data_IF_472723298255
#
_entry.id   IF_472723298255
#
_cell.length_a   1.000
_cell.length_b   1.000
_cell.length_c   1.000
_cell.angle_alpha   90.00
_cell.angle_beta   90.00
_cell.angle_gamma   90.00
#
_symmetry.space_group_name_H-M   'P 1'
#
loop_
_entity.id
_entity.type
_entity.pdbx_description
1 polymer ?
#
# COMPACT_ATOMS: atom_id res chain seq x y z
N UNK A 1 5.83 -22.89 19.62
CA UNK A 1 5.06 -22.89 18.06
C UNK A 1 3.82 -22.22 18.42
N UNK A 2 3.19 -21.20 18.43
CA UNK A 2 2.41 -20.41 18.82
C UNK A 2 1.43 -21.16 17.70
N UNK A 3 0.18 -21.32 17.86
CA UNK A 3 -0.91 -21.77 17.17
C UNK A 3 -1.72 -21.16 16.38
N UNK A 4 -1.17 -20.83 15.47
CA UNK A 4 -1.95 -20.11 14.24
C UNK A 4 -3.26 -19.83 14.70
N UNK A 5 -3.90 -18.54 14.69
CA UNK A 5 -5.46 -18.67 14.44
C UNK A 5 -6.31 -19.39 13.16
N UNK A 6 -7.28 -19.76 13.49
CA UNK A 6 -7.77 -20.90 12.59
C UNK A 6 -8.43 -19.69 11.04
N UNK A 7 -8.54 -18.94 11.20
CA UNK A 7 -9.30 -17.86 10.25
C UNK A 7 -8.71 -16.95 9.63
N UNK A 8 -7.72 -16.77 9.35
CA UNK A 8 -6.79 -15.96 8.56
C UNK A 8 -7.38 -15.48 7.20
N UNK A 9 -8.76 -14.90 7.06
CA UNK A 9 -9.67 -14.80 5.82
C UNK A 9 -8.70 -14.00 4.74
N UNK A 10 -7.67 -14.72 3.57
CA UNK A 10 -7.51 -14.16 2.66
C UNK A 10 -8.62 -14.63 1.30
N UNK A 11 -8.34 -13.63 0.55
CA UNK A 11 -9.45 -13.66 -0.65
C UNK A 11 -8.85 -13.54 -1.83
N UNK A 12 -9.58 -14.41 -2.62
CA UNK A 12 -8.67 -14.49 -4.13
C UNK A 12 -8.91 -13.16 -4.88
N UNK A 13 -7.96 -12.42 -5.20
CA UNK A 13 -8.42 -11.29 -6.11
C UNK A 13 -8.72 -11.02 -7.40
N UNK A 14 -9.48 -10.18 -7.84
CA UNK A 14 -9.99 -9.82 -8.92
C UNK A 14 -9.38 -8.46 -10.03
N UNK A 15 -9.27 -8.52 -10.87
CA UNK A 15 -8.14 -7.36 -11.54
C UNK A 15 -9.65 -6.63 -12.38
N UNK A 16 -9.45 -5.61 -12.27
CA UNK A 16 -10.41 -4.35 -12.54
C UNK A 16 -9.74 -4.14 -14.03
N UNK A 17 -10.70 -3.82 -15.05
CA UNK A 17 -10.14 -3.01 -16.39
C UNK A 17 -10.34 -1.45 -16.66
N UNK A 18 -11.43 -0.76 -15.91
CA UNK A 18 -11.69 0.66 -15.34
C UNK A 18 -10.99 0.87 -14.57
N UNK A 19 -9.63 0.49 -13.88
CA UNK A 19 -8.69 1.49 -12.64
C UNK A 19 -9.14 1.48 -11.78
N UNK A 20 -10.33 0.45 -11.61
CA UNK A 20 -10.81 0.63 -10.05
C UNK A 20 -10.06 -0.40 -8.64
N UNK A 21 -9.91 0.47 -7.70
CA UNK A 21 -9.39 -0.07 -7.09
C UNK A 21 -10.03 -0.45 -5.95
N UNK A 22 -10.64 -1.50 -5.28
CA UNK A 22 -11.59 -1.62 -3.96
C UNK A 22 -10.97 -3.08 -3.28
N UNK A 23 -10.92 -2.31 -1.81
CA UNK A 23 -10.31 -3.51 -0.65
C UNK A 23 -11.43 -2.97 0.58
N UNK A 24 -11.70 -3.88 0.79
CA UNK A 24 -12.40 -4.06 1.86
C UNK A 24 -12.39 -5.16 2.84
N UNK A 25 -11.81 -4.55 4.32
CA UNK A 25 -11.64 -4.49 5.99
C UNK A 25 -10.22 -5.54 5.32
N UNK A 26 -9.22 -4.98 4.60
CA UNK A 26 -7.86 -5.27 4.01
C UNK A 26 -7.08 -4.41 5.30
N UNK A 27 -6.04 -5.46 5.46
CA UNK A 27 -5.04 -5.47 6.75
C UNK A 27 -3.33 -6.17 6.25
N UNK A 28 -2.88 -5.32 6.92
CA UNK A 28 -1.41 -4.95 6.26
C UNK A 28 -0.67 -6.64 6.82
N UNK A 29 -0.64 -7.48 5.91
CA UNK A 29 0.09 -8.42 5.59
C UNK A 29 1.08 -9.16 6.91
N UNK A 30 2.04 -8.09 7.24
CA UNK A 30 3.19 -8.30 8.44
C UNK A 30 2.61 -7.74 9.48
N UNK A 31 1.81 -6.49 9.73
CA UNK A 31 1.76 -5.96 11.37
C UNK A 31 0.51 -6.76 11.42
N UNK A 32 -0.82 -7.39 10.78
CA UNK A 32 -1.45 -8.49 11.25
C UNK A 32 -0.55 -9.43 11.83
N UNK A 33 0.30 -10.09 11.95
CA UNK A 33 1.20 -11.38 12.66
C UNK A 33 1.65 -11.03 13.93
N UNK A 34 1.92 -9.72 13.49
CA UNK A 34 3.11 -9.27 14.75
C UNK A 34 2.44 -8.78 15.81
N UNK A 35 1.21 -7.84 15.09
CA UNK A 35 -0.06 -7.34 16.35
C UNK A 35 -0.97 -8.54 17.08
N UNK A 36 -1.52 -8.23 17.84
CA UNK A 36 -2.32 -9.70 18.64
C UNK A 36 -4.07 -9.14 17.55
N UNK A 37 -4.27 -10.16 17.14
CA UNK A 37 -5.47 -10.48 16.46
C UNK A 37 -6.44 -9.45 16.46
N UNK A 38 -6.78 -8.76 17.90
CA UNK A 38 -8.10 -8.14 18.43
C UNK A 38 -7.31 -6.50 18.71
N UNK A 39 -5.99 -6.77 18.24
CA UNK A 39 -5.52 -4.77 18.21
C UNK A 39 -5.55 -4.22 16.50
N UNK A 40 -5.13 -4.98 15.83
CA UNK A 40 -5.60 -4.63 14.06
C UNK A 40 -7.11 -4.13 14.00
N UNK A 41 -6.74 -2.61 13.62
CA UNK A 41 -8.03 -2.05 12.85
C UNK A 41 -7.89 -2.63 11.15
N UNK A 42 -8.84 -3.06 10.31
CA UNK A 42 -8.83 -3.32 9.08
C UNK A 42 -9.87 -1.96 8.75
N UNK A 43 -9.02 -1.86 7.38
CA UNK A 43 -9.53 -0.58 6.63
C UNK A 43 -10.27 -1.09 5.26
N UNK A 44 -10.68 -0.42 4.63
CA UNK A 44 -11.06 -0.08 3.25
C UNK A 44 -10.65 0.82 2.33
N UNK A 45 -10.26 0.69 1.28
CA UNK A 45 -9.88 1.64 0.28
C UNK A 45 -10.16 1.38 -0.93
N UNK A 46 -10.82 2.62 -1.91
CA UNK A 46 -12.01 2.45 -2.96
C UNK A 46 -11.02 3.57 -4.23
N UNK A 47 -10.27 3.56 -4.73
CA UNK A 47 -10.13 4.19 -5.72
C UNK A 47 -10.67 4.13 -6.83
N UNK A 48 -11.22 5.48 -8.06
CA UNK A 48 -12.13 4.87 -9.41
C UNK A 48 -11.64 6.10 -9.75
N UNK A 49 -12.18 6.04 -11.60
CA UNK A 49 -12.04 7.21 -12.02
C UNK A 49 -12.61 8.93 -11.92
N UNK A 50 -13.58 8.69 -10.83
CA UNK A 50 -14.00 9.38 -10.24
C UNK A 50 -13.28 10.30 -8.73
N UNK A 51 -12.46 9.45 -8.51
CA UNK A 51 -11.31 9.80 -7.09
C UNK A 51 -10.43 8.82 -7.12
N UNK A 52 -9.44 9.51 -7.96
CA UNK A 52 -7.98 8.88 -8.39
C UNK A 52 -6.68 8.73 -7.20
N UNK A 53 -7.25 10.38 -6.32
CA UNK A 53 -6.01 10.80 -5.81
C UNK A 53 -6.83 10.79 -4.11
N UNK A 54 -5.75 10.41 -3.17
CA UNK A 54 -6.55 10.67 -1.56
C UNK A 54 -5.67 11.34 -0.89
N UNK A 55 -6.04 13.01 -0.66
CA UNK A 55 -5.20 13.13 0.36
C UNK A 55 -5.35 12.83 1.67
N UNK A 56 -4.49 12.11 2.30
CA UNK A 56 -4.47 10.99 3.89
C UNK A 56 -4.05 12.08 5.18
N UNK A 57 -4.89 12.41 5.95
CA UNK A 57 -4.61 13.82 6.71
C UNK A 57 -4.42 13.10 8.29
N UNK A 58 -3.82 13.41 9.59
CA UNK A 58 -4.01 12.69 10.81
C UNK A 58 -2.68 13.43 11.28
N UNK A 59 -2.74 12.90 12.77
CA UNK A 59 -1.34 13.03 13.50
C UNK A 59 -0.25 11.85 13.27
N UNK A 60 0.44 12.12 13.67
CA UNK A 60 2.26 11.12 13.56
C UNK A 60 1.19 9.81 13.93
N UNK A 61 1.99 8.61 13.92
CA UNK A 61 1.51 7.15 14.64
C UNK A 61 -0.08 6.86 14.40
N UNK A 62 -0.73 7.60 13.50
CA UNK A 62 -1.80 6.81 13.10
C UNK A 62 -2.24 6.13 12.34
N UNK A 63 -1.61 5.54 12.04
CA UNK A 63 -1.01 4.69 10.61
C UNK A 63 -1.44 4.95 9.67
N UNK A 64 -1.78 5.92 8.96
CA UNK A 64 -1.27 6.55 7.67
C UNK A 64 -0.40 5.72 6.83
N UNK A 65 1.02 5.49 7.00
CA UNK A 65 1.87 5.05 6.45
C UNK A 65 1.71 3.34 6.40
N UNK A 66 1.31 3.13 7.10
CA UNK A 66 0.43 1.09 7.50
C UNK A 66 -0.62 0.96 6.51
N UNK A 67 -1.50 2.17 6.32
CA UNK A 67 -2.24 2.14 5.39
C UNK A 67 -1.77 1.95 3.86
N UNK A 68 -1.17 3.12 3.77
CA UNK A 68 0.20 3.67 2.20
C UNK A 68 0.64 1.95 2.14
N UNK A 69 1.02 1.72 2.77
CA UNK A 69 1.98 0.63 2.90
C UNK A 69 1.44 -0.65 2.31
N UNK A 70 0.02 -0.93 3.25
CA UNK A 70 -0.83 -2.17 3.14
C UNK A 70 -1.44 -2.48 1.49
N UNK A 71 -1.73 -1.47 0.95
CA UNK A 71 -2.88 -1.12 -0.32
C UNK A 71 -1.51 -1.47 -1.30
N UNK A 72 0.20 -0.92 -1.11
CA UNK A 72 0.96 -0.87 -1.88
C UNK A 72 1.45 -2.91 -1.68
N UNK A 73 1.46 -3.49 -0.68
CA UNK A 73 1.80 -4.76 -0.60
C UNK A 73 0.45 -5.53 -0.93
N UNK A 74 -0.32 -5.80 -0.90
CA UNK A 74 -1.52 -6.24 -1.53
C UNK A 74 -1.49 -6.06 -2.89
N UNK A 75 -1.49 -5.45 -3.48
CA UNK A 75 -1.40 -5.07 -5.02
C UNK A 75 -0.35 -5.95 -5.42
N UNK A 76 0.82 -6.08 -4.85
CA UNK A 76 2.30 -7.05 -5.35
C UNK A 76 1.43 -8.31 -5.24
N UNK A 77 1.06 -8.57 -4.07
CA UNK A 77 0.89 -10.03 -3.55
C UNK A 77 -0.31 -10.01 -4.80
N UNK A 78 -1.48 -9.44 -4.80
CA UNK A 78 -2.60 -10.16 -6.11
C UNK A 78 -1.75 -10.14 -7.77
N UNK A 79 -0.79 -9.51 -7.83
CA UNK A 79 -0.19 -9.41 -9.48
C UNK A 79 0.79 -10.55 -9.36
N UNK A 80 1.23 -11.10 -8.01
CA UNK A 80 2.29 -12.67 -7.79
C UNK A 80 1.38 -13.79 -8.10
N UNK A 81 -0.37 -13.20 -7.79
CA UNK A 81 -1.22 -14.36 -8.11
C UNK A 81 -1.46 -14.97 -6.71
N UNK A 82 -1.42 -14.24 -5.63
CA UNK A 82 -1.48 -14.36 -4.16
C UNK A 82 -2.72 -14.78 -3.78
N UNK A 83 -3.47 -15.09 -3.05
CA UNK A 83 -4.34 -14.47 -2.08
C UNK A 83 -4.29 -13.41 -1.24
N UNK A 84 -4.98 -12.45 -0.64
CA UNK A 84 -4.83 -11.29 -0.20
C UNK A 84 -5.26 -10.89 1.30
N UNK A 85 -5.19 -10.58 2.07
CA UNK A 85 -5.34 -10.06 3.35
C UNK A 85 -6.85 -9.53 3.52
N UNK A 86 -7.80 -9.25 2.61
CA UNK A 86 -8.84 -8.70 2.60
C UNK A 86 -10.08 -9.54 2.57
N UNK A 87 -11.38 -8.67 2.99
CA UNK A 87 -12.92 -9.88 2.75
C UNK A 87 -13.20 -9.51 1.10
N UNK A 88 -13.01 -8.37 0.47
CA UNK A 88 -12.82 -8.58 -0.95
C UNK A 88 -11.69 -7.68 -1.41
N UNK A 89 -11.36 -7.63 -2.89
CA UNK A 89 -10.37 -7.66 -3.31
C UNK A 89 -10.77 -7.21 -5.12
N UNK A 90 -10.61 -6.05 -5.24
CA UNK A 90 -11.02 -5.65 -7.12
C UNK A 90 -9.07 -4.70 -6.94
N UNK A 91 -8.81 -5.09 -7.92
CA UNK A 91 -7.55 -4.09 -8.24
C UNK A 91 -6.85 -3.66 -9.58
N UNK A 92 -6.74 -2.71 -9.77
CA UNK A 92 -5.81 -2.24 -11.26
C UNK A 92 -4.78 -3.46 -11.71
N UNK A 93 -4.48 -3.14 -12.51
CA UNK A 93 -3.12 -4.10 -13.17
C UNK A 93 -2.00 -2.94 -12.97
N UNK A 94 -1.12 -2.78 -12.08
CA UNK A 94 -0.41 -1.32 -11.70
C UNK A 94 0.74 -2.28 -12.38
N UNK A 95 1.58 -0.76 -13.34
CA UNK A 95 2.99 -1.26 -14.11
C UNK A 95 3.99 -0.63 -13.15
N UNK A 96 3.97 -0.20 -12.12
CA UNK A 96 5.19 0.50 -11.46
C UNK A 96 4.34 1.08 -10.35
N UNK A 97 5.06 0.88 -9.17
CA UNK A 97 4.91 1.46 -7.66
C UNK A 97 6.23 2.30 -7.13
N UNK A 98 5.41 3.77 -6.90
CA UNK A 98 6.39 4.78 -6.91
C UNK A 98 5.79 5.39 -5.40
N UNK A 99 7.01 4.91 -4.44
CA UNK A 99 6.79 5.25 -3.29
C UNK A 99 7.72 6.45 -2.58
N UNK A 100 7.43 7.59 -1.73
CA UNK A 100 8.27 8.38 -0.82
C UNK A 100 8.05 7.90 0.45
N UNK A 101 9.12 7.03 1.09
CA UNK A 101 9.12 6.75 2.63
C UNK A 101 10.19 7.23 2.96
N UNK A 102 10.23 8.30 3.68
CA UNK A 102 11.45 8.98 4.26
C UNK A 102 12.31 7.98 4.54
N UNK A 103 13.62 8.42 3.63
CA UNK A 103 14.92 7.40 4.19
C UNK A 103 15.57 7.69 5.34
N UNK A 104 16.32 6.44 6.12
CA UNK A 104 16.77 7.01 7.16
C UNK A 104 17.70 7.40 6.48
N UNK A 105 18.64 8.54 7.38
CA UNK A 105 19.93 9.61 6.99
C UNK A 105 20.79 8.68 6.16
N UNK A 106 21.18 8.78 4.70
CA UNK A 106 22.38 8.39 4.06
C UNK A 106 23.35 9.46 3.92
N UNK A 107 23.54 9.15 5.25
CA UNK A 107 25.19 10.22 5.60
C UNK A 107 26.64 9.75 5.08
N UNK A 108 26.26 8.58 4.11
CA UNK A 108 27.75 8.26 3.01
C UNK A 108 27.59 8.75 2.08
N UNK A 109 26.34 9.34 1.44
CA UNK A 109 26.19 9.74 -0.35
C UNK A 109 26.29 10.82 -0.55
N UNK A 110 26.69 12.13 0.60
CA UNK A 110 27.15 13.40 0.53
C UNK A 110 26.07 14.12 0.17
N UNK A 111 24.93 13.47 0.34
CA UNK A 111 23.41 14.52 -0.25
C UNK A 111 22.49 15.24 1.28
N UNK A 112 22.12 16.16 0.71
CA UNK A 112 21.11 16.06 2.10
C UNK A 112 19.72 15.70 1.86
N UNK A 113 18.78 15.55 2.95
CA UNK A 113 18.06 14.66 3.17
C UNK A 113 16.77 15.20 2.09
N UNK A 114 16.73 16.48 2.17
CA UNK A 114 15.99 17.16 1.02
C UNK A 114 16.09 16.95 -0.36
N UNK A 115 17.72 16.59 -0.88
CA UNK A 115 17.42 16.06 -2.12
C UNK A 115 17.49 14.93 -2.60
N UNK A 116 17.50 14.70 -1.73
CA UNK A 116 17.11 12.61 -1.34
C UNK A 116 15.40 12.30 -1.80
N UNK A 117 14.63 13.42 -1.33
CA UNK A 117 13.47 13.32 -1.55
C UNK A 117 12.59 14.12 -2.46
N UNK A 118 13.37 15.40 -2.96
CA UNK A 118 13.14 16.06 -4.15
C UNK A 118 13.53 14.87 -5.25
N UNK A 119 14.69 14.03 -5.60
CA UNK A 119 15.24 13.53 -6.53
C UNK A 119 14.09 11.89 -6.50
N UNK A 120 13.51 11.73 -5.44
CA UNK A 120 12.26 10.23 -5.14
C UNK A 120 11.73 11.24 -5.96
N UNK A 121 10.38 12.36 -5.29
CA UNK A 121 9.56 12.78 -6.15
C UNK A 121 9.69 12.98 -7.78
N UNK A 122 10.81 13.37 -7.73
CA UNK A 122 11.04 13.69 -9.66
C UNK A 122 11.13 12.72 -10.20
N UNK A 123 11.87 11.53 -9.94
CA UNK A 123 11.63 10.10 -10.10
C UNK A 123 10.20 9.56 -10.79
N UNK A 124 9.58 9.95 -9.43
CA UNK A 124 8.30 9.49 -10.02
C UNK A 124 7.49 10.49 -10.63
N UNK A 125 7.67 11.55 -10.95
CA UNK A 125 7.01 12.57 -11.78
C UNK A 125 7.30 12.48 -12.98
N UNK A 126 8.58 12.13 -13.23
CA UNK A 126 9.49 11.13 -14.53
C UNK A 126 9.05 10.03 -15.54
N UNK A 127 8.43 9.24 -14.59
CA UNK A 127 8.33 7.67 -14.55
C UNK A 127 7.35 7.44 -14.55
N UNK A 128 6.11 7.49 -13.98
CA UNK A 128 4.45 7.50 -13.71
C UNK A 128 4.00 7.75 -14.84
N UNK A 129 3.11 6.32 -15.27
CA UNK A 129 2.08 6.22 -16.60
C UNK A 129 0.74 6.27 -15.52
N UNK A 130 0.21 6.52 -16.54
CA UNK A 130 -1.79 6.69 -16.05
C UNK A 130 -1.84 4.84 -15.31
N UNK A 131 -0.82 4.22 -15.51
CA UNK A 131 -1.10 2.36 -14.75
C UNK A 131 -0.40 2.45 -13.71
N UNK A 132 0.19 3.60 -13.40
CA UNK A 132 1.14 3.54 -11.97
C UNK A 132 0.28 4.10 -10.48
N UNK A 133 0.65 2.73 -9.82
CA UNK A 133 0.34 3.12 -8.16
C UNK A 133 1.60 4.31 -7.10
N UNK A 134 0.77 5.64 -6.82
CA UNK A 134 1.76 6.67 -6.79
C UNK A 134 1.27 6.44 -5.11
N UNK A 135 2.18 7.03 -4.57
CA UNK A 135 2.10 7.35 -2.73
C UNK A 135 3.01 7.92 -1.86
N UNK A 136 2.51 8.84 -1.41
CA UNK A 136 3.64 10.10 -1.19
C UNK A 136 3.03 10.96 0.33
#
# INVERSE_FOLDING_TARGET
MQKLPKNINYTRPHFSKDKTLELTNSRHPVVERVMDYNDYVPNDCELNEAAYIYLITGPNMSGKSTYMRQVAIISIMAQMGAYVPCDQAVLPIFDQIFTRIGAADDLVSGKSTFMVEMLEAQKALAHATADSFNYF
#
